data_IF_152231420405
#
_entry.id   IF_152231420405
#
_cell.length_a   1.000
_cell.length_b   1.000
_cell.length_c   1.000
_cell.angle_alpha   90.00
_cell.angle_beta   90.00
_cell.angle_gamma   90.00
#
_symmetry.space_group_name_H-M   'P 1'
#
loop_
_entity.id
_entity.type
_entity.pdbx_description
1 polymer ?
#
# COMPACT_ATOMS: atom_id res chain seq x y z
N UNK A 1 13.98 26.23 25.44
CA UNK A 1 13.60 25.85 23.80
C UNK A 1 14.96 26.12 22.87
N UNK A 2 15.28 27.28 22.77
CA UNK A 2 16.20 27.58 22.10
C UNK A 2 17.63 26.40 22.20
N UNK A 3 17.88 26.53 23.10
CA UNK A 3 19.57 25.19 23.21
C UNK A 3 18.96 23.71 22.83
N UNK A 4 17.44 23.09 22.73
CA UNK A 4 17.58 21.92 22.01
C UNK A 4 17.70 22.30 20.39
N UNK A 5 17.16 23.38 19.73
CA UNK A 5 17.43 23.45 18.52
C UNK A 5 19.14 23.15 18.10
N UNK A 6 19.92 23.65 18.97
CA UNK A 6 21.21 23.44 18.68
C UNK A 6 21.93 22.18 18.47
N UNK A 7 21.73 21.13 19.37
CA UNK A 7 21.74 19.87 19.65
C UNK A 7 21.33 18.68 18.29
N UNK A 8 20.26 18.87 17.82
CA UNK A 8 19.48 18.09 17.26
C UNK A 8 19.03 19.21 15.48
N UNK A 9 19.58 18.15 14.13
CA UNK A 9 19.24 18.52 13.26
C UNK A 9 18.01 18.86 12.61
N UNK A 10 16.77 19.15 13.52
CA UNK A 10 15.68 19.15 13.26
C UNK A 10 15.09 18.87 11.94
N UNK A 11 15.26 20.07 11.17
CA UNK A 11 14.98 20.21 9.33
C UNK A 11 15.79 18.92 8.93
N UNK A 12 16.39 18.18 8.64
CA UNK A 12 17.36 16.98 7.92
C UNK A 12 16.19 15.74 8.80
N UNK A 13 15.72 15.53 10.22
CA UNK A 13 14.93 14.76 10.54
C UNK A 13 13.32 14.79 10.08
N UNK A 14 13.12 15.79 10.02
CA UNK A 14 11.45 16.17 8.59
C UNK A 14 11.99 15.71 7.61
N UNK A 15 12.53 16.14 6.83
CA UNK A 15 12.93 15.56 5.36
C UNK A 15 12.95 13.68 5.58
N UNK A 16 13.68 13.94 6.34
CA UNK A 16 13.99 12.20 6.63
C UNK A 16 12.79 11.66 6.57
N UNK A 17 11.91 11.69 7.77
CA UNK A 17 10.61 11.46 8.03
C UNK A 17 9.84 11.65 7.14
N UNK A 18 9.14 12.62 5.98
CA UNK A 18 8.58 13.36 4.96
C UNK A 18 8.66 12.46 3.90
N UNK A 19 9.93 11.50 3.63
CA UNK A 19 10.52 10.82 2.72
C UNK A 19 10.20 9.75 2.88
N UNK A 20 10.21 9.17 3.96
CA UNK A 20 10.19 7.64 4.51
C UNK A 20 8.19 7.48 4.38
N UNK A 21 7.91 8.23 4.67
CA UNK A 21 6.26 8.72 4.62
C UNK A 21 5.70 8.55 3.20
N UNK A 22 6.70 9.04 2.32
CA UNK A 22 5.99 9.10 0.90
C UNK A 22 6.64 7.73 0.21
N UNK A 23 7.29 7.64 0.47
CA UNK A 23 7.61 6.36 -0.01
C UNK A 23 6.94 5.23 0.96
N UNK A 24 7.44 4.49 2.10
CA UNK A 24 7.11 3.50 2.54
C UNK A 24 5.52 3.32 3.51
N UNK A 25 4.93 4.13 3.47
CA UNK A 25 3.26 4.84 3.95
C UNK A 25 2.45 4.88 2.96
N UNK A 26 2.87 5.35 1.69
CA UNK A 26 2.00 5.45 0.52
C UNK A 26 2.41 5.03 -0.45
N UNK A 27 3.43 5.65 -1.13
CA UNK A 27 3.26 4.95 -2.71
C UNK A 27 3.68 3.48 -2.92
N UNK A 28 4.26 2.71 -1.86
CA UNK A 28 4.69 0.87 -1.99
C UNK A 28 3.55 0.38 -1.75
N UNK A 29 2.52 0.90 -0.41
CA UNK A 29 1.03 0.14 -0.40
C UNK A 29 0.46 0.71 -1.75
N UNK A 30 0.10 2.09 -2.38
CA UNK A 30 -0.05 2.24 -3.84
C UNK A 30 0.22 1.32 -5.16
N UNK A 31 1.85 1.00 -5.53
CA UNK A 31 2.17 0.36 -6.34
C UNK A 31 1.68 -1.06 -5.86
N UNK A 32 1.47 -1.64 -4.53
CA UNK A 32 1.12 -3.27 -4.20
C UNK A 32 -0.79 -3.21 -5.01
N UNK A 33 -1.54 -2.26 -4.38
CA UNK A 33 -2.73 -2.28 -4.98
C UNK A 33 -2.93 -1.80 -6.17
N UNK A 34 -2.04 -1.03 -7.12
CA UNK A 34 -2.05 -1.36 -8.72
C UNK A 34 -1.73 -2.42 -9.04
N UNK A 35 -0.97 -3.36 -9.06
CA UNK A 35 -0.44 -4.62 -9.50
C UNK A 35 -1.65 -5.47 -8.92
N UNK A 36 -2.18 -5.86 -7.70
CA UNK A 36 -3.39 -6.53 -7.22
C UNK A 36 -4.70 -6.55 -8.07
N UNK A 37 -4.74 -5.03 -8.55
CA UNK A 37 -6.07 -4.65 -9.16
C UNK A 37 -5.81 -5.15 -10.77
N UNK A 38 -5.03 -5.98 -11.22
CA UNK A 38 -4.39 -6.57 -12.29
C UNK A 38 -5.35 -8.24 -11.99
N UNK A 39 -5.28 -8.61 -11.21
CA UNK A 39 -5.97 -9.86 -11.19
C UNK A 39 -7.57 -10.08 -11.93
N UNK A 40 -8.08 -9.37 -11.40
CA UNK A 40 -9.88 -8.75 -11.26
C UNK A 40 -9.62 -8.18 -12.85
N UNK A 41 -9.05 -7.96 -14.11
CA UNK A 41 -8.92 -7.62 -14.91
C UNK A 41 -8.30 -8.52 -16.14
N UNK A 42 -7.36 -9.69 -15.21
CA UNK A 42 -7.27 -10.67 -16.16
C UNK A 42 -7.70 -11.52 -16.20
N UNK A 43 -8.55 -12.05 -15.06
CA UNK A 43 -9.78 -13.06 -15.27
C UNK A 43 -10.66 -12.82 -16.39
N UNK A 44 -10.94 -11.34 -17.03
CA UNK A 44 -11.88 -10.94 -17.73
C UNK A 44 -10.99 -10.69 -19.12
N UNK A 45 -9.52 -11.14 -19.28
CA UNK A 45 -9.05 -11.37 -20.37
C UNK A 45 -8.62 -10.14 -20.99
N UNK A 46 -8.56 -9.04 -20.22
CA UNK A 46 -8.32 -7.61 -20.33
C UNK A 46 -6.46 -7.79 -20.11
N UNK A 47 -5.67 -8.19 -21.35
CA UNK A 47 -4.19 -8.26 -21.05
C UNK A 47 -3.91 -6.25 -21.12
N UNK A 48 -4.80 -5.47 -22.11
CA UNK A 48 -3.94 -4.04 -22.24
C UNK A 48 -4.13 -3.63 -20.89
N UNK A 49 -5.10 -3.73 -19.67
CA UNK A 49 -5.28 -2.53 -18.77
C UNK A 49 -4.31 -3.70 -17.82
N UNK A 50 -4.20 -4.93 -17.40
CA UNK A 50 -3.18 -5.81 -16.60
C UNK A 50 -1.52 -5.40 -17.28
N UNK A 51 -1.18 -5.17 -18.06
CA UNK A 51 -0.18 -4.51 -19.15
C UNK A 51 0.83 -3.22 -18.50
N UNK A 52 -0.76 -2.60 -18.67
CA UNK A 52 -0.73 -0.82 -17.70
C UNK A 52 -0.42 -0.76 -16.33
N UNK A 53 -1.37 -1.43 -15.72
CA UNK A 53 -1.17 -1.82 -14.50
C UNK A 53 0.16 -2.44 -13.89
N UNK A 54 0.50 -3.38 -14.43
CA UNK A 54 2.02 -3.58 -14.05
C UNK A 54 3.01 -2.59 -14.40
N UNK A 55 3.02 -1.56 -15.27
CA UNK A 55 3.89 -0.93 -15.58
C UNK A 55 3.42 0.59 -14.79
N UNK A 56 2.46 0.63 -13.89
CA UNK A 56 1.84 1.47 -13.56
C UNK A 56 3.18 1.07 -11.89
N UNK A 57 2.96 0.38 -11.40
CA UNK A 57 3.41 -0.31 -9.88
C UNK A 57 4.70 -0.74 -10.38
N UNK A 58 5.26 -0.54 -11.61
CA UNK A 58 6.93 -0.50 -11.67
C UNK A 58 7.43 0.98 -11.36
N UNK A 59 6.31 1.45 -12.11
CA UNK A 59 6.45 3.26 -11.94
C UNK A 59 6.90 3.75 -10.78
N UNK A 60 5.44 3.51 -9.79
CA UNK A 60 5.38 4.44 -9.04
C UNK A 60 6.44 3.08 -7.46
N UNK A 61 6.79 2.03 -7.62
CA UNK A 61 7.82 1.18 -7.04
C UNK A 61 9.86 2.10 -7.16
N UNK A 62 9.66 2.25 -8.82
CA UNK A 62 10.69 3.12 -8.81
C UNK A 62 10.79 4.67 -8.07
N UNK A 63 9.71 4.97 -7.98
CA UNK A 63 9.61 6.42 -7.58
C UNK A 63 10.05 6.29 -6.01
N UNK A 64 8.96 5.05 -5.55
CA UNK A 64 9.67 5.09 -3.69
C UNK A 64 10.82 4.53 -3.21
N UNK A 65 11.48 3.93 -4.62
CA UNK A 65 12.78 3.23 -3.74
C UNK A 65 13.74 4.60 -4.00
N UNK A 66 13.81 5.32 -5.21
CA UNK A 66 14.21 6.82 -5.12
C UNK A 66 13.88 7.37 -3.52
N UNK A 67 12.80 7.85 -3.53
CA UNK A 67 12.33 7.87 -1.97
C UNK A 67 13.38 8.02 -0.94
N UNK A 68 13.69 6.39 -0.73
CA UNK A 68 14.11 5.39 0.37
C UNK A 68 15.74 6.08 0.03
N UNK A 69 16.22 6.16 -0.82
CA UNK A 69 17.47 6.39 -1.13
C UNK A 69 17.88 7.63 -0.79
N UNK A 70 17.28 8.57 -0.87
CA UNK A 70 16.93 9.92 -0.29
C UNK A 70 16.88 9.86 0.92
N UNK A 71 16.28 9.61 1.70
CA UNK A 71 16.07 9.63 2.92
C UNK A 71 17.10 8.80 3.48
N UNK A 72 17.77 7.51 3.09
CA UNK A 72 18.78 7.00 3.68
C UNK A 72 20.33 7.52 3.57
N UNK A 73 20.23 8.29 2.76
CA UNK A 73 21.62 9.31 2.34
C UNK A 73 21.69 10.47 3.59
N UNK A 74 20.48 11.33 3.81
CA UNK A 74 19.74 11.89 4.71
C UNK A 74 20.08 11.53 6.30
N UNK A 75 19.53 9.75 6.52
CA UNK A 75 20.46 9.64 8.03
C UNK A 75 21.54 9.22 8.01
N UNK A 76 22.12 8.60 7.10
CA UNK A 76 23.41 8.32 7.01
C UNK A 76 24.23 9.61 6.96
N UNK A 77 23.95 10.55 6.50
CA UNK A 77 24.88 11.87 6.45
C UNK A 77 25.03 13.27 7.07
N UNK A 78 23.17 12.75 7.98
CA UNK A 78 23.10 13.87 8.97
C UNK A 78 22.76 13.69 10.45
N UNK A 79 22.72 12.09 10.89
CA UNK A 79 22.01 11.79 12.06
C UNK A 79 23.52 10.71 12.66
N UNK A 80 22.87 10.77 13.94
CA UNK A 80 24.49 9.64 14.95
C UNK A 80 23.50 8.80 14.66
N UNK A 81 24.13 7.63 13.84
CA UNK A 81 24.31 6.43 13.55
C UNK A 81 24.33 5.37 14.84
N UNK A 82 24.01 5.64 16.18
CA UNK A 82 24.51 4.82 16.84
C UNK A 82 23.60 2.79 17.10
N UNK A 83 22.77 2.90 15.85
CA UNK A 83 21.73 1.79 16.26
C UNK A 83 21.32 1.82 17.61
N UNK A 84 21.14 2.05 18.38
CA UNK A 84 20.64 2.35 19.99
C UNK A 84 19.36 2.24 20.41
N UNK A 85 18.47 2.40 19.10
CA UNK A 85 17.25 2.45 19.17
C UNK A 85 16.66 1.16 18.30
N UNK A 86 15.41 1.16 18.24
CA UNK A 86 14.84 -0.16 17.07
C UNK A 86 14.25 0.04 15.58
N UNK A 87 14.30 1.31 15.91
CA UNK A 87 13.65 2.36 14.57
C UNK A 87 15.12 2.34 13.84
N UNK A 88 16.05 2.22 14.46
CA UNK A 88 17.53 2.70 13.56
C UNK A 88 17.73 1.35 12.89
N UNK A 89 17.58 0.48 13.91
CA UNK A 89 18.05 -1.14 13.42
C UNK A 89 16.91 -1.58 12.73
N UNK A 90 15.70 -0.98 12.65
CA UNK A 90 15.04 -1.66 11.74
C UNK A 90 14.83 -1.22 10.21
N UNK A 91 15.06 0.08 10.37
CA UNK A 91 15.27 1.11 9.28
C UNK A 91 16.54 0.88 8.48
N UNK A 92 17.39 0.14 9.04
CA UNK A 92 18.80 -0.69 8.53
C UNK A 92 18.28 -1.87 7.88
N UNK A 93 17.75 -3.01 8.34
CA UNK A 93 17.30 -4.17 7.75
C UNK A 93 16.26 -4.09 6.42
N UNK A 94 15.16 -2.66 6.70
CA UNK A 94 14.18 -2.27 5.87
C UNK A 94 14.83 -1.71 4.35
N UNK A 95 16.30 -0.92 4.65
CA UNK A 95 16.68 -0.66 3.79
C UNK A 95 17.31 -1.51 2.98
N UNK A 96 17.70 -2.82 3.30
CA UNK A 96 18.31 -4.04 2.56
C UNK A 96 17.24 -4.36 2.31
N UNK A 97 15.84 -5.07 2.80
CA UNK A 97 14.87 -5.40 2.54
C UNK A 97 14.52 -4.39 1.55
N UNK A 98 14.34 -3.85 1.18
CA UNK A 98 13.75 -2.98 -0.18
C UNK A 98 14.60 -3.21 -1.37
N UNK A 99 15.39 -3.44 -1.42
CA UNK A 99 15.90 -3.88 -2.63
C UNK A 99 15.68 -5.67 -3.39
N UNK A 100 15.21 -6.07 -2.31
CA UNK A 100 15.46 -7.71 -2.29
C UNK A 100 13.98 -7.87 -3.31
N UNK A 101 12.57 -7.11 -3.09
CA UNK A 101 11.80 -7.09 -3.90
C UNK A 101 11.41 -6.58 -5.34
N UNK A 102 12.17 -5.67 -5.64
CA UNK A 102 12.41 -5.38 -7.05
C UNK A 102 13.76 -6.49 -7.53
N UNK A 103 14.78 -6.86 -7.11
CA UNK A 103 15.37 -7.87 -7.82
C UNK A 103 15.00 -8.99 -7.83
N UNK A 104 14.71 -10.07 -6.95
CA UNK A 104 13.13 -10.97 -7.51
C UNK A 104 12.29 -10.03 -8.45
N UNK A 105 11.83 -9.03 -8.30
CA UNK A 105 10.97 -8.52 -9.40
C UNK A 105 11.76 -9.05 -11.13
N UNK A 106 12.87 -8.55 -10.75
CA UNK A 106 13.20 -8.64 -12.44
C UNK A 106 13.81 -10.21 -12.78
N UNK A 107 13.78 -11.08 -12.35
CA UNK A 107 13.67 -12.82 -12.30
C UNK A 107 12.85 -13.32 -12.66
N UNK A 108 11.28 -12.49 -13.10
CA UNK A 108 10.08 -12.82 -13.31
C UNK A 108 9.62 -13.94 -14.15
N UNK A 109 9.39 -15.21 -13.34
CA UNK A 109 9.62 -16.60 -14.78
C UNK A 109 8.33 -16.26 -16.12
N UNK A 110 8.79 -17.01 -17.21
CA UNK A 110 7.82 -16.82 -18.07
C UNK A 110 5.79 -17.01 -17.87
N UNK A 111 5.31 -17.12 -18.04
CA UNK A 111 3.75 -17.61 -17.93
C UNK A 111 3.93 -19.26 -18.52
N UNK A 112 2.80 -20.28 -17.74
CA UNK A 112 3.24 -21.43 -17.56
C UNK A 112 4.01 -22.01 -17.17
N UNK A 113 5.24 -21.91 -16.77
CA UNK A 113 6.51 -22.80 -15.79
C UNK A 113 6.27 -22.89 -14.21
N UNK A 114 6.59 -24.26 -13.65
CA UNK A 114 6.21 -24.81 -12.40
C UNK A 114 7.13 -23.35 -11.19
N UNK A 115 7.79 -22.76 -11.46
CA UNK A 115 8.55 -21.60 -10.60
C UNK A 115 7.83 -20.49 -10.45
N UNK A 116 6.96 -20.05 -11.96
CA UNK A 116 6.00 -18.69 -11.78
C UNK A 116 5.13 -18.55 -10.31
N UNK A 117 4.47 -19.76 -9.63
CA UNK A 117 3.64 -19.61 -8.69
C UNK A 117 4.57 -19.51 -7.13
N UNK A 118 5.75 -20.63 -7.09
CA UNK A 118 7.14 -19.60 -6.57
C UNK A 118 7.50 -18.79 -6.39
N UNK A 119 7.82 -18.15 -7.09
CA UNK A 119 8.54 -16.54 -7.74
C UNK A 119 7.31 -15.56 -7.54
N UNK A 120 5.68 -15.82 -7.56
CA UNK A 120 4.67 -14.83 -6.99
C UNK A 120 4.88 -14.74 -5.71
N UNK A 121 4.63 -16.40 -4.91
CA UNK A 121 4.77 -16.47 -3.18
C UNK A 121 6.04 -15.08 -2.73
N UNK A 122 6.82 -15.97 -2.98
CA UNK A 122 8.07 -14.96 -2.73
C UNK A 122 8.15 -13.64 -2.95
N UNK A 123 7.90 -12.97 -3.85
CA UNK A 123 8.03 -11.57 -4.15
C UNK A 123 6.92 -10.84 -3.45
N UNK A 124 5.28 -11.54 -3.74
CA UNK A 124 4.12 -10.95 -2.76
C UNK A 124 5.06 -11.18 -0.83
N UNK A 125 5.34 -11.72 -0.40
CA UNK A 125 5.68 -11.87 0.83
C UNK A 125 7.09 -11.01 1.35
N UNK A 126 7.44 -10.93 -0.06
CA UNK A 126 8.42 -9.65 0.37
C UNK A 126 8.07 -8.30 0.22
N UNK A 127 7.13 -8.06 -0.44
CA UNK A 127 6.41 -6.81 -0.77
C UNK A 127 5.74 -6.47 0.41
N UNK A 128 4.64 -7.59 0.88
CA UNK A 128 3.58 -7.14 1.79
C UNK A 128 4.55 -6.96 3.44
N UNK A 129 5.71 -7.97 3.66
CA UNK A 129 6.27 -7.47 4.92
C UNK A 129 7.24 -6.77 4.45
N UNK A 130 7.94 -5.76 3.63
CA UNK A 130 8.34 -4.68 3.56
C UNK A 130 7.78 -3.31 4.08
N UNK A 131 6.10 -3.49 2.90
CA UNK A 131 5.22 -2.24 3.84
C UNK A 131 4.68 -2.62 5.08
N UNK A 132 4.52 -3.72 5.64
CA UNK A 132 4.12 -3.85 6.99
C UNK A 132 5.25 -3.42 8.15
N UNK A 133 6.67 -3.77 8.15
CA UNK A 133 7.95 -3.22 8.65
C UNK A 133 7.94 -1.76 8.88
N UNK A 134 7.81 -1.24 7.49
CA UNK A 134 7.67 -0.04 6.58
C UNK A 134 6.89 0.84 7.91
N UNK A 135 5.58 0.19 7.85
CA UNK A 135 4.55 1.10 8.48
C UNK A 135 5.09 1.12 10.62
N UNK A 136 5.19 0.04 10.82
CA UNK A 136 6.15 -0.53 12.17
C UNK A 136 7.16 0.71 12.48
N UNK A 137 8.04 0.90 11.24
CA UNK A 137 8.95 1.85 11.57
C UNK A 137 8.65 3.36 11.23
N UNK A 138 7.70 3.44 10.46
CA UNK A 138 7.12 5.01 10.66
C UNK A 138 7.01 5.50 12.06
N UNK A 139 5.63 4.56 13.03
CA UNK A 139 5.01 5.24 13.57
C UNK A 139 6.10 4.83 15.25
N UNK A 140 7.43 3.67 15.04
CA UNK A 140 8.69 4.35 15.89
C UNK A 140 9.46 5.52 15.96
N UNK A 141 9.29 6.02 14.82
CA UNK A 141 10.53 7.15 14.12
C UNK A 141 9.42 8.41 14.46
N UNK A 142 7.89 8.73 14.50
CA UNK A 142 7.13 9.53 15.12
C UNK A 142 6.75 9.76 16.22
N UNK A 143 6.95 8.66 17.04
CA UNK A 143 7.10 8.43 18.54
C UNK A 143 8.97 9.14 19.05
N UNK A 144 9.55 8.82 18.24
CA UNK A 144 11.09 9.09 18.97
C UNK A 144 11.01 10.82 18.19
N UNK A 145 10.71 11.31 16.84
CA UNK A 145 10.58 12.57 17.13
C UNK A 145 9.50 13.01 18.12
N UNK A 146 8.34 12.93 18.39
CA UNK A 146 7.24 13.36 19.75
C UNK A 146 8.44 13.99 21.02
N UNK A 147 9.19 12.83 21.13
CA UNK A 147 9.82 12.69 22.61
C UNK A 147 11.30 13.56 22.41
N UNK A 148 11.81 13.86 21.35
CA UNK A 148 13.05 14.94 21.36
C UNK A 148 12.63 15.95 20.86
N UNK A 149 11.30 16.75 20.18
CA UNK A 149 10.97 17.55 19.74
C UNK A 149 10.15 18.30 21.14
N UNK A 150 9.51 17.57 21.58
CA UNK A 150 8.26 18.08 22.41
C UNK A 150 7.31 18.18 22.05
N UNK A 151 7.14 18.29 20.66
CA UNK A 151 6.04 18.63 20.05
C UNK A 151 5.16 17.10 19.87
N UNK A 152 3.45 17.43 19.97
CA UNK A 152 2.83 16.76 19.91
C UNK A 152 2.47 16.36 18.22
N UNK A 153 2.64 14.50 18.30
CA UNK A 153 2.26 14.58 16.51
C UNK A 153 1.10 13.52 16.61
N UNK A 154 0.28 13.39 17.83
CA UNK A 154 -0.88 13.33 17.58
C UNK A 154 -1.74 13.31 16.13
N UNK A 155 -1.41 14.07 15.88
CA UNK A 155 -2.78 14.59 14.57
C UNK A 155 -2.06 13.82 13.19
N UNK A 156 -0.85 14.05 13.14
CA UNK A 156 -0.15 13.14 12.17
C UNK A 156 -0.40 11.56 12.18
N UNK A 157 -0.49 11.04 13.33
CA UNK A 157 -0.59 9.75 14.22
C UNK A 157 -1.80 9.20 13.28
N UNK A 158 -2.92 9.95 13.80
CA UNK A 158 -4.28 9.67 13.47
C UNK A 158 -4.29 9.51 12.02
N UNK A 159 -3.82 10.57 10.76
CA UNK A 159 -4.12 10.57 9.48
C UNK A 159 -3.08 9.63 8.84
N UNK A 160 -2.23 8.93 9.49
CA UNK A 160 -1.17 8.15 9.06
C UNK A 160 -2.29 6.81 9.13
N UNK A 161 -2.50 6.72 10.74
CA UNK A 161 -3.99 5.86 10.82
C UNK A 161 -5.09 5.26 9.51
N UNK A 162 -5.22 6.39 9.39
CA UNK A 162 -7.16 6.66 8.35
C UNK A 162 -5.95 6.15 6.93
N UNK A 163 -4.96 6.91 6.83
CA UNK A 163 -4.50 6.02 5.41
C UNK A 163 -4.39 5.23 4.73
N UNK A 164 -3.53 4.31 6.48
CA UNK A 164 -3.49 2.59 6.31
C UNK A 164 -4.56 2.47 6.18
N UNK A 165 -5.60 2.40 6.84
CA UNK A 165 -7.38 2.08 7.09
C UNK A 165 -7.83 1.71 6.03
N UNK A 166 -7.59 3.17 4.98
CA UNK A 166 -8.33 3.58 3.62
C UNK A 166 -7.33 2.41 2.41
N UNK A 167 -6.28 2.27 2.45
CA UNK A 167 -5.01 1.30 1.63
C UNK A 167 -5.50 -0.10 2.23
N UNK A 168 -6.00 -0.54 3.33
CA UNK A 168 -6.54 -1.71 3.98
C UNK A 168 -7.89 -2.02 3.10
N UNK A 169 -8.73 -1.28 3.16
CA UNK A 169 -9.86 -0.98 2.68
C UNK A 169 -9.74 -1.65 1.31
N UNK A 170 -9.08 -0.98 0.75
CA UNK A 170 -8.83 -0.69 -0.72
C UNK A 170 -8.71 -2.03 -1.13
N UNK A 171 -6.96 -2.84 -0.52
CA UNK A 171 -6.64 -4.11 -0.63
C UNK A 171 -7.83 -5.20 -0.38
N UNK A 172 -8.85 -5.27 0.69
CA UNK A 172 -9.52 -6.25 1.22
C UNK A 172 -10.59 -6.17 -0.17
N UNK A 173 -11.11 -5.00 -0.58
CA UNK A 173 -12.14 -5.16 -1.15
C UNK A 173 -11.90 -5.64 -3.06
N UNK A 174 -10.63 -5.62 -2.85
CA UNK A 174 -10.48 -6.13 -4.36
C UNK A 174 -10.30 -7.83 -4.55
N UNK A 175 -10.30 -7.92 -3.39
CA UNK A 175 -10.78 -9.97 -3.55
C UNK A 175 -12.77 -9.97 -3.59
N UNK A 176 -13.21 -8.99 -3.40
CA UNK A 176 -14.73 -8.93 -3.33
C UNK A 176 -15.04 -8.28 -4.94
N UNK A 177 -14.02 -7.82 -5.17
CA UNK A 177 -14.98 -6.83 -6.36
C UNK A 177 -15.40 -7.48 -7.75
N UNK A 178 -15.07 -8.43 -8.06
CA UNK A 178 -16.32 -9.09 -8.91
C UNK A 178 -17.31 -9.58 -8.84
N UNK A 179 -17.76 -10.08 -6.85
CA UNK A 179 -18.67 -10.77 -6.62
C UNK A 179 -19.55 -9.33 -6.50
N UNK A 180 -19.16 -8.02 -6.03
CA UNK A 180 -19.61 -6.90 -5.58
C UNK A 180 -20.18 -6.44 -7.26
N UNK A 181 -19.73 -6.85 -7.92
CA UNK A 181 -20.30 -6.38 -9.53
C UNK A 181 -21.37 -7.18 -10.12
N UNK A 182 -20.78 -8.89 -9.71
CA UNK A 182 -22.11 -9.30 -9.85
C UNK A 182 -23.67 -9.55 -9.07
N UNK A 183 -23.40 -8.92 -8.03
CA UNK A 183 -24.52 -8.85 -7.39
C UNK A 183 -25.53 -7.24 -7.60
N UNK A 184 -24.70 -6.14 -7.96
CA UNK A 184 -25.19 -5.33 -8.27
C UNK A 184 -25.69 -5.55 -9.61
N UNK A 185 -25.03 -6.23 -10.93
CA UNK A 185 -25.87 -6.71 -11.77
C UNK A 185 -27.59 -7.58 -11.74
N UNK A 186 -27.04 -8.38 -10.34
CA UNK A 186 -28.16 -9.43 -10.51
C UNK A 186 -29.50 -8.37 -9.66
N UNK A 187 -29.26 -7.24 -9.39
CA UNK A 187 -30.22 -6.69 -8.41
C UNK A 187 -30.87 -5.90 -9.37
N UNK A 188 -30.40 -5.13 -10.09
CA UNK A 188 -30.73 -4.43 -11.40
C UNK A 188 -31.63 -5.13 -12.00
N UNK A 189 -31.73 -6.65 -12.22
CA UNK A 189 -32.37 -7.11 -13.42
C UNK A 189 -33.71 -8.09 -12.50
N UNK A 190 -33.27 -7.65 -11.32
CA UNK A 190 -34.56 -8.40 -10.38
C UNK A 190 -35.95 -7.30 -10.24
N UNK A 191 -35.15 -5.91 -10.12
CA UNK A 191 -35.91 -4.35 -9.98
C UNK A 191 -37.09 -4.34 -11.32
N UNK A 192 -36.63 -4.46 -12.59
CA UNK A 192 -37.35 -3.80 -13.74
C UNK A 192 -38.30 -5.33 -13.42
N UNK A 193 -38.26 -6.65 -13.43
CA UNK A 193 -39.47 -7.70 -13.77
C UNK A 193 -40.21 -7.57 -12.36
N UNK A 194 -39.93 -7.52 -11.11
CA UNK A 194 -41.32 -6.69 -10.10
C UNK A 194 -41.50 -5.64 -10.63
N UNK A 195 -41.25 -4.52 -11.20
CA UNK A 195 -41.84 -3.15 -11.71
C UNK A 195 -42.86 -3.17 -12.64
N UNK A 196 -42.66 -4.43 -13.54
CA UNK A 196 -43.64 -4.86 -14.34
C UNK A 196 -44.62 -5.31 -14.40
N UNK A 197 -44.96 -6.00 -13.44
CA UNK A 197 -46.09 -6.83 -13.38
C UNK A 197 -46.14 -6.74 -11.95
N UNK A 198 -48.12 -5.64 -12.40
CA UNK A 198 -48.58 -5.22 -11.16
C UNK A 198 -50.13 -6.73 -11.38
N UNK A 199 -50.21 -7.44 -10.31
CA UNK A 199 -51.28 -8.82 -10.61
C UNK A 199 -52.54 -8.34 -10.73
N UNK A 200 -52.73 -8.58 -12.27
CA UNK A 200 -54.06 -8.65 -12.83
C UNK A 200 -55.24 -8.56 -11.75
N UNK A 201 -55.66 -8.15 -10.88
CA UNK A 201 -56.89 -8.65 -9.41
C UNK A 201 -58.08 -9.58 -10.70
N UNK A 202 -57.71 -10.86 -10.68
CA UNK A 202 -58.63 -11.81 -10.96
C UNK A 202 -60.17 -11.20 -10.95
N UNK A 203 -60.89 -10.70 -11.73
CA UNK A 203 -62.44 -10.74 -11.62
C UNK A 203 -63.22 -11.99 -11.09
N UNK A 204 -63.78 -12.33 -9.92
CA UNK A 204 -64.50 -12.90 -9.48
C UNK A 204 -65.80 -12.85 -10.03
N UNK A 205 -66.66 -13.08 -11.17
CA UNK A 205 -67.35 -13.77 -11.14
C UNK A 205 -67.57 -14.11 -12.37
N UNK A 206 -68.75 -15.20 -12.57
CA UNK A 206 -69.59 -15.50 -13.21
C UNK A 206 -69.22 -17.15 -14.08
N UNK A 207 -69.36 -17.96 -14.20
CA UNK A 207 -70.44 -17.97 -14.06
C UNK A 207 -70.83 -19.99 -13.28
#
# INVERSE_FOLDING_TARGET
MILLQRVYPFHWIKVHGWLMWLSMGLLMPVAIILVRFSSGYREKGDLKTVRTLVYAHIFVQVIAVLAVICSAVVAITKFDNAFTYTHERLGLALWILVWLAPLVGLIRPQHGVRSRPIWYGIHWILGTAGVVLGFYNIYTGLHAYEVMSGTSLRTLQILFSIQLSFCALLYLTQDRWQYLIAQGKYSKTVTPVYNGQKPKAENENEV
#
